data_IF_379183301212
#
_entry.id   IF_379183301212
#
_cell.length_a   1.000
_cell.length_b   1.000
_cell.length_c   1.000
_cell.angle_alpha   90.00
_cell.angle_beta   90.00
_cell.angle_gamma   90.00
#
_symmetry.space_group_name_H-M   'P 1'
#
loop_
_entity.id
_entity.type
_entity.pdbx_description
1 polymer ?
#
# COMPACT_ATOMS: atom_id res chain seq x y z
N UNK A 1 9.24 3.82 21.83
CA UNK A 1 10.33 2.76 22.28
C UNK A 1 9.41 1.98 21.91
N UNK A 2 8.11 2.47 22.74
CA UNK A 2 7.14 1.06 22.53
C UNK A 2 6.63 0.40 21.28
N UNK A 3 6.37 1.94 20.91
CA UNK A 3 5.78 1.70 19.30
C UNK A 3 6.73 0.75 18.10
N UNK A 4 8.45 1.07 18.37
CA UNK A 4 9.05 -0.45 17.67
C UNK A 4 8.92 -1.65 18.21
N UNK A 5 8.65 -2.08 19.42
CA UNK A 5 7.90 -3.19 20.13
C UNK A 5 6.92 -3.72 18.96
N UNK A 6 6.20 -3.32 19.19
CA UNK A 6 4.73 -3.37 18.66
C UNK A 6 5.18 -3.57 17.24
N UNK A 7 5.36 -2.37 16.14
CA UNK A 7 5.84 -2.76 14.46
C UNK A 7 6.49 -4.22 14.81
N UNK A 8 7.90 -4.53 15.85
CA UNK A 8 8.31 -5.70 15.55
C UNK A 8 7.07 -7.08 15.73
N UNK A 9 6.43 -7.14 17.05
CA UNK A 9 5.45 -7.75 16.99
C UNK A 9 4.45 -8.28 16.45
N UNK A 10 3.76 -7.06 15.83
CA UNK A 10 2.18 -7.46 14.88
C UNK A 10 2.67 -6.93 13.75
N UNK A 11 3.52 -6.18 12.87
CA UNK A 11 3.90 -6.21 11.42
C UNK A 11 2.88 -5.79 10.66
N UNK A 12 2.56 -4.51 11.06
CA UNK A 12 1.15 -3.27 10.39
C UNK A 12 2.47 -3.48 9.41
N UNK A 13 2.88 -2.90 9.29
CA UNK A 13 3.78 -2.60 8.15
C UNK A 13 3.54 -3.52 7.00
N UNK A 14 3.69 -4.82 7.57
CA UNK A 14 4.24 -5.95 6.41
C UNK A 14 2.89 -6.00 5.50
N UNK A 15 1.61 -6.13 6.53
CA UNK A 15 0.32 -6.26 5.90
C UNK A 15 0.04 -5.22 4.93
N UNK A 16 0.53 -3.63 5.30
CA UNK A 16 0.11 -2.91 4.48
C UNK A 16 0.89 -2.77 3.10
N UNK A 17 2.32 -3.25 3.24
CA UNK A 17 3.31 -3.43 2.29
C UNK A 17 2.64 -4.72 1.51
N UNK A 18 1.94 -5.49 1.93
CA UNK A 18 1.43 -6.64 0.75
C UNK A 18 -0.28 -5.70 0.19
N UNK A 19 -0.96 -5.01 0.68
CA UNK A 19 -1.48 -4.36 0.24
C UNK A 19 -1.64 -3.31 -0.87
N UNK A 20 -0.40 -2.62 -1.07
CA UNK A 20 0.43 -1.81 -1.47
C UNK A 20 0.72 -2.30 -2.61
N UNK A 21 1.76 -3.65 -2.75
CA UNK A 21 1.90 -4.19 -3.96
C UNK A 21 0.37 -4.77 -4.48
N UNK A 22 0.20 -5.46 -4.09
CA UNK A 22 -0.99 -5.68 -4.73
C UNK A 22 -1.82 -4.58 -5.48
N UNK A 23 -2.21 -3.56 -4.94
CA UNK A 23 -2.97 -2.88 -5.31
C UNK A 23 -1.84 -2.31 -6.40
N UNK A 24 -0.92 -2.16 -6.92
CA UNK A 24 0.49 -1.64 -7.78
C UNK A 24 -0.31 -2.97 -9.31
N UNK A 25 -0.54 -3.92 -8.26
CA UNK A 25 -0.16 -4.84 -9.77
C UNK A 25 -1.56 -5.18 -10.06
N UNK A 26 -2.56 -4.62 -9.97
CA UNK A 26 -3.65 -4.18 -9.93
C UNK A 26 -4.23 -3.05 -10.71
N UNK A 27 -3.42 -2.06 -10.42
CA UNK A 27 -3.37 -0.77 -11.05
C UNK A 27 -2.36 -1.03 -12.53
N UNK A 28 -1.42 -1.74 -12.57
CA UNK A 28 -0.65 -2.04 -13.85
C UNK A 28 -1.31 -2.75 -14.86
N UNK A 29 -1.77 -4.05 -14.72
CA UNK A 29 -3.41 -4.99 -15.18
C UNK A 29 -4.19 -3.74 -15.63
N UNK A 30 -4.76 -3.18 -15.00
CA UNK A 30 -5.81 -1.83 -15.64
C UNK A 30 -5.10 -1.12 -16.41
N UNK A 31 -3.85 -0.77 -16.25
CA UNK A 31 -3.26 0.39 -17.63
C UNK A 31 -2.70 -0.56 -18.49
N UNK A 32 -2.68 -1.79 -18.58
CA UNK A 32 -2.68 -2.40 -19.74
C UNK A 32 -3.81 -2.75 -20.52
N UNK A 33 -5.02 -3.05 -19.73
CA UNK A 33 -6.09 -2.99 -20.19
C UNK A 33 -6.90 -1.61 -21.10
N UNK A 34 -6.23 -0.77 -20.59
CA UNK A 34 -6.52 0.63 -21.01
C UNK A 34 -7.83 1.43 -20.21
N UNK A 35 -8.18 0.84 -18.78
CA UNK A 35 -9.01 1.15 -18.09
C UNK A 35 -8.40 2.29 -17.40
N UNK A 36 -8.40 3.28 -17.90
CA UNK A 36 -7.51 4.26 -17.29
C UNK A 36 -8.14 5.20 -15.76
N UNK A 37 -9.91 5.31 -16.10
CA UNK A 37 -9.88 5.88 -14.71
C UNK A 37 -10.12 4.66 -13.39
N UNK A 38 -9.91 3.18 -13.61
CA UNK A 38 -9.76 2.30 -12.45
C UNK A 38 -8.32 2.42 -12.02
N UNK A 39 -7.34 2.25 -13.57
CA UNK A 39 -6.14 2.26 -12.94
C UNK A 39 -5.78 3.56 -12.07
N UNK A 40 -6.29 5.02 -12.54
CA UNK A 40 -6.49 6.00 -11.27
C UNK A 40 -6.63 5.77 -9.94
N UNK A 41 -8.13 4.85 -9.91
CA UNK A 41 -8.23 4.52 -8.56
C UNK A 41 -7.29 3.98 -8.08
N UNK A 42 -7.39 2.74 -8.18
CA UNK A 42 -6.54 1.94 -7.91
C UNK A 42 -4.88 2.32 -6.96
N UNK A 43 -3.91 3.43 -8.32
CA UNK A 43 -2.87 4.35 -8.00
C UNK A 43 -3.02 5.12 -6.75
N UNK A 44 -4.50 5.84 -6.35
CA UNK A 44 -4.78 6.22 -5.54
C UNK A 44 -4.73 5.72 -4.18
N UNK A 45 -5.43 4.39 -4.08
CA UNK A 45 -5.32 3.56 -3.21
C UNK A 45 -4.43 3.29 -2.57
N UNK A 46 -3.34 2.89 -3.51
CA UNK A 46 -1.69 2.80 -3.57
C UNK A 46 -1.01 3.59 -2.50
N UNK A 47 -1.39 4.71 -2.94
CA UNK A 47 -0.46 6.15 -2.34
C UNK A 47 -1.13 6.43 -0.82
N UNK A 48 -2.44 6.13 -1.06
CA UNK A 48 -3.29 5.92 0.71
C UNK A 48 -2.22 5.16 1.31
N UNK A 49 -2.01 3.80 1.42
CA UNK A 49 -1.89 2.97 1.75
C UNK A 49 0.01 3.19 2.06
N UNK A 50 0.63 3.94 1.04
CA UNK A 50 1.92 4.18 1.13
C UNK A 50 2.51 5.10 2.04
N UNK A 51 1.12 6.15 2.12
CA UNK A 51 1.62 7.60 3.60
C UNK A 51 1.03 6.19 4.76
N UNK A 52 0.26 5.32 5.38
CA UNK A 52 0.13 4.73 6.44
C UNK A 52 1.32 4.16 6.49
N UNK A 53 2.07 3.32 5.62
CA UNK A 53 3.34 2.78 6.13
C UNK A 53 4.42 3.74 6.03
N UNK A 54 4.75 5.05 5.73
CA UNK A 54 5.09 5.83 5.76
C UNK A 54 5.21 6.41 7.55
N UNK A 55 4.15 6.73 7.96
CA UNK A 55 3.44 7.23 9.44
C UNK A 55 4.31 5.86 10.03
N UNK A 56 3.54 4.82 10.13
CA UNK A 56 3.89 3.95 10.60
C UNK A 56 5.57 3.47 11.31
N UNK A 57 6.05 4.22 9.71
CA UNK A 57 7.39 3.45 9.81
C UNK A 57 8.24 4.53 10.93
N UNK A 58 8.25 5.58 10.92
CA UNK A 58 8.50 6.35 11.83
C UNK A 58 8.76 5.94 13.48
#
# INVERSE_FOLDING_TARGET
MLKKLWNKLFNPTRALEKQYNKLLREARDLQRKGDIPAFAHKTREAEDIRKKIEQLGE
#
